data_IF_542827948238
#
_entry.id   IF_542827948238
#
_cell.length_a   1.000
_cell.length_b   1.000
_cell.length_c   1.000
_cell.angle_alpha   90.00
_cell.angle_beta   90.00
_cell.angle_gamma   90.00
#
_symmetry.space_group_name_H-M   'P 1'
#
loop_
_entity.id
_entity.type
_entity.pdbx_description
1 polymer ?
#
# COMPACT_ATOMS: atom_id res chain seq x y z
N UNK A 1 8.99 -7.17 -14.94
CA UNK A 1 8.53 -5.40 -14.21
C UNK A 1 9.94 -4.57 -14.36
N UNK A 2 10.61 -3.88 -15.17
CA UNK A 2 11.26 -2.89 -14.70
C UNK A 2 11.40 -1.73 -13.90
N UNK A 3 11.39 -2.35 -12.52
CA UNK A 3 12.13 -1.17 -11.66
C UNK A 3 12.92 -0.38 -11.87
N UNK A 4 12.65 1.02 -11.57
CA UNK A 4 13.94 2.20 -11.61
C UNK A 4 14.78 2.04 -10.69
N UNK A 5 15.83 1.41 -11.31
CA UNK A 5 17.20 1.18 -10.17
C UNK A 5 17.90 2.34 -9.63
N UNK A 6 17.67 2.45 -8.05
CA UNK A 6 18.73 3.32 -7.45
C UNK A 6 19.66 2.59 -7.02
N UNK A 7 20.30 3.61 -6.03
CA UNK A 7 21.38 2.75 -5.51
C UNK A 7 21.23 1.83 -3.90
N UNK A 8 20.00 2.45 -3.62
CA UNK A 8 19.22 1.66 -2.69
C UNK A 8 18.70 0.57 -3.29
N UNK A 9 18.35 -0.18 -4.39
CA UNK A 9 17.46 -0.82 -4.78
C UNK A 9 18.06 -2.24 -4.56
N UNK A 10 17.14 -3.11 -4.26
CA UNK A 10 17.32 -4.30 -3.94
C UNK A 10 17.96 -5.38 -5.74
N UNK A 11 18.53 -5.95 -5.74
CA UNK A 11 18.72 -6.30 -7.25
C UNK A 11 18.06 -8.21 -7.07
N UNK A 12 17.35 -8.15 -6.17
CA UNK A 12 16.58 -9.65 -5.98
C UNK A 12 14.96 -8.94 -5.67
N UNK A 13 14.29 -9.55 -5.54
CA UNK A 13 12.60 -9.30 -4.78
C UNK A 13 12.27 -9.75 -3.91
N UNK A 14 12.82 -10.68 -4.23
CA UNK A 14 12.64 -11.73 -2.65
C UNK A 14 13.68 -12.30 -1.74
N UNK A 15 14.73 -11.27 -1.82
CA UNK A 15 15.86 -10.94 -1.09
C UNK A 15 15.08 -11.09 0.38
N UNK A 16 16.45 -11.51 1.36
CA UNK A 16 15.40 -12.08 2.96
C UNK A 16 16.50 -11.21 3.95
N UNK A 17 17.60 -10.85 3.34
CA UNK A 17 18.49 -10.04 3.39
C UNK A 17 18.84 -9.04 2.88
N UNK A 18 17.87 -8.17 2.78
CA UNK A 18 18.44 -6.57 2.15
C UNK A 18 19.00 -5.95 2.85
N UNK A 19 20.29 -4.87 2.15
CA UNK A 19 21.10 -3.96 2.70
C UNK A 19 20.17 -3.29 3.49
N UNK A 20 21.04 -2.82 4.57
CA UNK A 20 20.49 -1.94 5.98
C UNK A 20 20.06 -0.69 5.34
N UNK A 21 20.72 0.03 3.86
CA UNK A 21 20.46 1.02 3.36
C UNK A 21 19.02 0.96 3.09
N UNK A 22 18.63 -0.33 2.28
CA UNK A 22 16.95 -0.45 1.36
C UNK A 22 16.36 -0.83 2.20
N UNK A 23 16.67 -1.28 3.60
CA UNK A 23 15.63 -1.70 4.31
C UNK A 23 15.61 -0.24 5.24
N UNK A 24 15.99 0.61 5.92
CA UNK A 24 15.65 2.11 6.34
C UNK A 24 15.29 2.74 5.31
N UNK A 25 15.14 3.06 4.16
CA UNK A 25 14.20 3.51 3.15
C UNK A 25 13.39 3.39 2.89
N UNK A 26 13.09 1.82 2.60
CA UNK A 26 11.83 1.21 2.52
C UNK A 26 11.05 1.21 4.05
N UNK A 27 11.68 1.09 4.73
CA UNK A 27 11.04 1.46 6.57
C UNK A 27 10.02 3.32 6.24
N UNK A 28 11.07 3.57 5.94
CA UNK A 28 10.67 5.21 5.95
C UNK A 28 9.90 5.91 5.10
N UNK A 29 9.93 4.95 3.96
CA UNK A 29 8.91 5.31 2.90
C UNK A 29 7.60 4.51 2.63
N UNK A 30 7.54 3.39 3.56
CA UNK A 30 6.28 2.61 4.27
C UNK A 30 5.68 3.51 5.55
N UNK A 31 6.53 4.32 6.34
CA UNK A 31 6.16 5.22 7.64
C UNK A 31 5.53 6.56 7.19
N UNK A 32 6.40 7.09 5.71
CA UNK A 32 5.60 8.17 4.82
C UNK A 32 4.38 8.22 4.66
N UNK A 33 3.97 6.81 4.03
CA UNK A 33 2.70 6.84 3.20
C UNK A 33 1.86 6.31 4.37
N UNK A 34 1.78 5.60 4.95
CA UNK A 34 1.13 5.33 6.71
C UNK A 34 0.82 6.49 7.38
N UNK A 35 1.69 7.28 7.51
CA UNK A 35 1.49 8.98 8.07
C UNK A 35 0.84 9.65 6.92
N UNK A 36 0.79 9.66 5.53
CA UNK A 36 0.22 10.29 4.83
C UNK A 36 -1.55 9.63 4.85
N UNK A 37 -1.48 8.96 4.76
CA UNK A 37 -2.58 7.96 4.88
C UNK A 37 -3.92 8.57 6.44
N UNK A 38 -3.03 8.35 7.15
CA UNK A 38 -3.47 9.03 8.65
C UNK A 38 -4.17 10.73 8.34
N UNK A 39 -2.99 10.98 8.17
CA UNK A 39 -3.72 12.97 8.27
C UNK A 39 -4.80 12.84 6.53
N UNK A 40 -4.67 12.66 5.73
CA UNK A 40 -5.99 12.16 5.15
C UNK A 40 -7.39 11.86 5.58
N UNK A 41 -7.41 10.51 6.34
CA UNK A 41 -8.29 9.98 7.03
C UNK A 41 -9.05 11.52 8.34
N UNK A 42 -8.25 11.86 8.65
CA UNK A 42 -8.34 12.78 9.73
C UNK A 42 -8.90 14.33 9.41
N UNK A 43 -8.74 14.24 8.20
CA UNK A 43 -9.27 15.52 7.01
C UNK A 43 -11.04 15.46 6.85
N UNK A 44 -11.30 14.36 7.42
CA UNK A 44 -12.89 14.30 7.42
C UNK A 44 -13.31 14.10 5.84
N UNK A 45 -13.30 14.74 4.88
CA UNK A 45 -13.46 15.09 3.19
C UNK A 45 -13.70 13.79 2.50
N UNK A 46 -12.93 12.86 3.05
CA UNK A 46 -12.65 11.71 2.06
C UNK A 46 -11.38 11.25 2.09
N UNK A 47 -11.75 9.58 2.09
CA UNK A 47 -10.62 8.80 2.25
C UNK A 47 -10.26 7.84 0.93
N UNK A 48 -9.08 7.04 0.57
CA UNK A 48 -8.60 6.64 -0.74
C UNK A 48 -9.00 5.47 -0.40
N UNK A 49 -10.02 4.93 -1.70
CA UNK A 49 -10.70 3.49 -2.07
C UNK A 49 -9.98 2.19 -1.32
N UNK A 50 -9.09 2.62 -1.01
CA UNK A 50 -8.48 1.44 0.17
C UNK A 50 -8.80 1.63 1.21
N UNK A 51 -8.96 2.95 2.00
CA UNK A 51 -8.99 3.23 2.96
C UNK A 51 -10.95 3.27 3.63
N UNK A 52 -11.37 3.27 2.57
CA UNK A 52 -12.74 3.25 2.37
C UNK A 52 -13.72 1.44 2.89
N UNK A 53 -12.43 0.86 2.31
CA UNK A 53 -12.98 -0.57 2.95
C UNK A 53 -12.43 -1.48 3.91
N UNK A 54 -11.04 -0.27 4.46
CA UNK A 54 -11.06 -0.36 5.59
C UNK A 54 -11.92 0.60 7.14
N UNK A 55 -12.45 1.61 6.82
CA UNK A 55 -13.23 1.72 7.60
C UNK A 55 -14.96 1.64 7.64
N UNK A 56 -15.41 0.95 6.34
CA UNK A 56 -16.53 -0.04 6.62
C UNK A 56 -16.44 -1.12 7.39
N UNK A 57 -14.84 -1.97 7.50
CA UNK A 57 -14.81 -3.38 8.22
C UNK A 57 -14.74 -2.56 9.84
N UNK A 58 -14.10 -1.45 9.74
CA UNK A 58 -13.49 -1.28 10.87
C UNK A 58 -15.15 -0.57 11.89
N UNK A 59 -16.01 -0.45 11.04
CA UNK A 59 -17.18 0.36 11.58
C UNK A 59 -18.32 -0.91 12.09
N UNK A 60 -17.92 -2.07 11.24
CA UNK A 60 -18.99 -3.15 11.17
C UNK A 60 -18.40 -4.25 12.11
N UNK A 61 -16.87 -4.29 12.72
CA UNK A 61 -16.96 -4.99 13.59
C UNK A 61 -16.25 -4.34 14.93
N UNK A 62 -16.48 -2.80 14.99
CA UNK A 62 -16.09 -1.81 16.36
C UNK A 62 -14.27 -1.92 16.51
N UNK A 63 -13.51 -2.10 15.24
CA UNK A 63 -12.44 -1.76 15.79
C UNK A 63 -11.77 -0.25 15.16
N UNK A 64 -10.15 -0.22 15.25
CA UNK A 64 -9.73 1.13 14.62
C UNK A 64 -9.75 0.80 13.42
N UNK A 65 -9.29 1.59 12.74
CA UNK A 65 -8.94 1.65 11.23
C UNK A 65 -7.72 0.97 10.63
N UNK A 66 -7.20 1.51 11.45
CA UNK A 66 -5.46 0.82 12.16
C UNK A 66 -5.65 -1.00 11.59
N UNK A 67 -6.10 -1.50 12.54
CA UNK A 67 -6.57 -2.89 12.64
C UNK A 67 -7.48 -3.45 11.79
N UNK A 68 -8.26 -2.82 11.32
CA UNK A 68 -9.17 -3.24 10.07
C UNK A 68 -8.17 -2.88 8.96
N UNK A 69 -7.34 -1.78 8.82
CA UNK A 69 -6.62 -1.97 7.71
C UNK A 69 -5.46 -3.18 7.54
N UNK A 70 -4.70 -3.58 8.84
CA UNK A 70 -4.26 -4.69 8.57
C UNK A 70 -4.83 -5.95 8.35
N UNK A 71 -5.94 -6.30 9.17
CA UNK A 71 -6.73 -7.39 8.11
C UNK A 71 -7.62 -7.66 7.05
N UNK A 72 -7.37 -5.93 5.94
CA UNK A 72 -7.85 -6.06 4.86
C UNK A 72 -6.68 -6.43 4.15
N UNK A 73 -5.72 -6.07 4.56
CA UNK A 73 -4.06 -5.77 3.75
C UNK A 73 -3.79 -7.35 4.03
N UNK A 74 -4.28 -8.07 5.14
CA UNK A 74 -3.50 -10.23 5.40
C UNK A 74 -4.51 -10.56 4.17
N UNK A 75 -6.24 -10.23 4.48
CA UNK A 75 -7.29 -10.66 3.58
C UNK A 75 -6.89 -10.73 1.96
N UNK A 76 -6.41 -9.91 1.77
CA UNK A 76 -6.05 -9.77 0.09
C UNK A 76 -4.43 -10.51 0.04
N UNK A 77 -3.75 -10.48 0.57
CA UNK A 77 -2.05 -11.04 0.50
C UNK A 77 -2.97 -12.62 0.63
N UNK A 78 -3.80 -13.30 1.00
CA UNK A 78 -4.39 -14.74 0.68
C UNK A 78 -4.90 -14.90 -0.79
N UNK A 79 -5.43 -13.50 -0.74
CA UNK A 79 -6.16 -13.76 -2.47
C UNK A 79 -4.80 -13.83 -3.86
N UNK A 80 -3.52 -13.48 -3.04
CA UNK A 80 -2.95 -13.91 -3.90
C UNK A 80 -2.48 -15.06 -4.34
N UNK A 81 -2.45 -15.92 -2.94
CA UNK A 81 -2.17 -17.36 -3.60
C UNK A 81 -2.74 -17.92 -5.31
N UNK A 82 -3.97 -17.65 -5.23
CA UNK A 82 -4.57 -17.97 -7.03
C UNK A 82 -4.03 -17.15 -7.67
N UNK A 83 -3.28 -15.93 -7.58
CA UNK A 83 -2.88 -15.51 -8.73
C UNK A 83 -0.92 -15.89 -8.64
N UNK A 84 -0.76 -16.32 -7.69
CA UNK A 84 0.59 -16.67 -7.97
C UNK A 84 1.68 -16.33 -8.05
N UNK A 85 1.04 -14.78 -7.16
CA UNK A 85 2.06 -13.69 -6.19
C UNK A 85 2.91 -14.05 -5.67
N UNK A 86 4.22 -13.63 -5.47
CA UNK A 86 4.75 -13.93 -3.71
C UNK A 86 4.98 -12.80 -3.29
N UNK A 87 4.55 -13.14 -1.99
CA UNK A 87 5.14 -11.85 -1.27
C UNK A 87 6.46 -11.97 -0.62
N UNK A 88 7.07 -10.36 -0.82
CA UNK A 88 7.95 -10.17 -0.17
C UNK A 88 8.72 -9.75 1.13
N UNK A 89 10.05 -9.52 1.32
CA UNK A 89 9.86 -8.46 2.54
C UNK A 89 9.18 -7.30 2.52
N UNK A 90 9.27 -6.67 1.24
CA UNK A 90 8.17 -5.04 1.29
C UNK A 90 7.31 -5.53 1.49
N UNK A 91 6.29 -6.11 1.46
CA UNK A 91 5.42 -6.99 1.50
C UNK A 91 4.66 -6.71 2.57
N UNK A 92 5.38 -8.04 3.11
CA UNK A 92 5.40 -7.80 4.88
C UNK A 92 5.29 -6.96 5.67
N UNK A 93 6.54 -6.12 5.66
CA UNK A 93 6.40 -5.00 6.44
C UNK A 93 5.39 -3.55 5.79
N UNK A 94 4.99 -4.08 4.43
CA UNK A 94 3.82 -2.82 4.06
C UNK A 94 2.73 -3.08 4.83
N UNK A 95 2.23 -3.95 5.52
CA UNK A 95 0.96 -4.71 5.60
C UNK A 95 1.33 -3.95 7.45
N UNK A 96 2.20 -4.24 8.00
CA UNK A 96 3.24 -3.74 9.46
C UNK A 96 2.73 -2.61 9.63
N UNK A 97 3.69 -2.02 9.09
CA UNK A 97 4.43 -0.55 9.02
C UNK A 97 3.10 0.29 8.64
N UNK A 98 2.40 0.52 7.58
CA UNK A 98 1.05 0.97 7.10
C UNK A 98 -0.12 1.08 8.54
N UNK A 99 -0.23 -0.06 8.36
CA UNK A 99 -1.04 -0.19 9.79
C UNK A 99 -1.29 0.84 11.20
N UNK A 100 0.31 0.04 11.04
CA UNK A 100 0.94 0.41 12.87
C UNK A 100 0.81 1.94 12.95
N UNK A 101 1.53 2.68 11.81
CA UNK A 101 0.98 4.19 11.56
C UNK A 101 0.21 4.49 11.80
N UNK A 102 -1.35 4.30 10.79
CA UNK A 102 -2.36 4.81 10.69
C UNK A 102 -3.19 4.71 12.59
N UNK A 103 -2.64 3.32 12.89
CA UNK A 103 -3.19 2.74 14.56
C UNK A 103 -2.74 4.19 15.62
N UNK A 104 -1.31 4.33 15.50
CA UNK A 104 -0.50 5.56 16.68
C UNK A 104 -1.14 6.67 16.29
N UNK A 105 -1.00 6.98 14.85
CA UNK A 105 -1.04 8.54 14.72
C UNK A 105 -2.30 8.78 14.13
N UNK A 106 -3.18 8.23 14.07
CA UNK A 106 -4.40 8.83 13.50
C UNK A 106 -5.47 9.37 14.64
N UNK A 107 -5.63 8.67 15.92
CA UNK A 107 -6.20 9.85 17.22
C UNK A 107 -5.10 10.84 17.75
N UNK A 108 -4.08 10.70 17.58
CA UNK A 108 -3.13 12.04 17.87
C UNK A 108 -3.57 13.23 16.74
N UNK A 109 -3.83 12.94 15.81
CA UNK A 109 -4.17 14.30 14.44
C UNK A 109 -5.72 14.76 15.04
N UNK A 110 -6.47 14.08 15.84
CA UNK A 110 -8.13 14.84 15.93
C UNK A 110 -8.69 14.87 14.51
N UNK A 111 -9.92 15.32 14.48
CA UNK A 111 -10.62 15.99 13.48
C UNK A 111 -10.04 17.13 13.03
N UNK A 112 -10.72 17.30 11.81
CA UNK A 112 -9.99 18.86 10.84
C UNK A 112 -11.11 19.97 11.44
N UNK A 113 -10.67 21.20 12.20
CA UNK A 113 -11.71 21.84 12.74
C UNK A 113 -12.13 22.88 11.44
N UNK A 114 -11.66 22.83 10.25
CA UNK A 114 -11.83 23.68 9.61
C UNK A 114 -11.95 23.81 7.91
N UNK A 115 -12.60 23.61 6.81
CA UNK A 115 -12.59 23.19 5.86
C UNK A 115 -10.91 23.35 5.02
N UNK A 116 -10.24 24.97 5.65
CA UNK A 116 -8.97 24.86 5.17
C UNK A 116 -7.96 23.88 5.51
N UNK A 117 -8.05 23.34 6.76
CA UNK A 117 -7.19 22.44 7.57
C UNK A 117 -7.11 21.50 6.89
N UNK A 118 -8.93 21.04 6.69
CA UNK A 118 -8.73 19.22 5.81
C UNK A 118 -8.28 19.62 3.99
N UNK A 119 -7.94 20.57 3.52
CA UNK A 119 -7.89 21.01 2.64
C UNK A 119 -6.20 20.78 2.48
N UNK A 120 -5.25 21.39 3.52
CA UNK A 120 -3.98 21.27 3.67
C UNK A 120 -3.66 19.91 4.37
N UNK A 121 -4.62 19.21 5.38
CA UNK A 121 -4.35 17.89 5.14
C UNK A 121 -4.33 16.60 4.07
N UNK A 122 -5.17 16.99 3.08
CA UNK A 122 -5.23 16.07 1.85
C UNK A 122 -3.84 16.21 1.15
N UNK A 123 -4.12 17.82 0.84
CA UNK A 123 -2.61 18.17 0.01
C UNK A 123 -1.04 17.46 0.40
N UNK A 124 -1.16 17.28 1.62
CA UNK A 124 0.19 17.18 2.48
C UNK A 124 0.08 15.89 2.58
N UNK A 125 -1.50 14.86 3.36
CA UNK A 125 -1.13 13.59 3.00
C UNK A 125 -0.87 12.97 1.50
N UNK A 126 -1.27 13.38 0.28
CA UNK A 126 -1.34 12.73 -0.74
C UNK A 126 0.01 13.17 -1.22
N UNK A 127 0.72 14.26 -0.86
CA UNK A 127 2.36 14.76 -1.06
C UNK A 127 3.26 13.46 -0.09
N UNK A 128 2.57 13.39 1.04
CA UNK A 128 3.55 12.18 1.87
C UNK A 128 3.41 10.59 1.65
N UNK A 129 1.97 10.29 0.83
CA UNK A 129 1.73 8.79 0.19
C UNK A 129 2.58 8.82 -1.25
N UNK A 130 2.85 10.11 -1.88
CA UNK A 130 3.46 9.86 -3.35
C UNK A 130 5.07 9.88 -2.86
N UNK A 131 5.40 10.61 -2.06
CA UNK A 131 7.00 10.41 -1.60
C UNK A 131 7.21 8.91 -1.07
N UNK A 132 6.47 8.61 0.10
CA UNK A 132 6.71 7.01 0.50
C UNK A 132 6.47 6.39 -0.52
N UNK A 133 5.32 6.40 -1.47
CA UNK A 133 5.52 5.30 -2.20
C UNK A 133 6.49 5.04 -3.37
N UNK A 134 6.82 6.19 -3.51
CA UNK A 134 8.29 6.30 -4.48
C UNK A 134 9.41 5.56 -3.60
N UNK A 135 9.42 5.90 -2.53
CA UNK A 135 10.48 5.41 -1.80
C UNK A 135 10.60 4.11 -1.38
N UNK A 136 9.50 3.14 -1.38
CA UNK A 136 9.39 1.97 -0.89
C UNK A 136 9.52 0.91 -2.12
N UNK A 137 8.86 1.35 -3.14
CA UNK A 137 8.74 0.81 -4.31
C UNK A 137 10.12 0.86 -5.26
N UNK A 138 10.85 1.88 -5.30
CA UNK A 138 12.00 1.33 -5.82
C UNK A 138 13.15 0.72 -4.66
N UNK A 139 13.05 0.22 -4.15
CA UNK A 139 13.42 -0.84 -2.92
C UNK A 139 13.58 -2.02 -3.52
N UNK A 140 12.81 -2.45 -4.25
CA UNK A 140 12.55 -3.69 -4.88
C UNK A 140 12.36 -4.72 -4.09
N UNK A 141 11.66 -4.89 -2.65
CA UNK A 141 11.59 -5.90 -1.66
C UNK A 141 10.26 -6.25 -1.46
N UNK A 142 9.28 -6.20 -3.09
CA UNK A 142 7.84 -6.50 -2.97
C UNK A 142 7.10 -5.33 -3.10
N UNK A 143 6.42 -5.40 -3.64
CA UNK A 143 4.68 -4.54 -3.84
C UNK A 143 4.04 -4.79 -2.46
N UNK A 144 3.44 -3.56 -2.63
CA UNK A 144 2.28 -3.69 -1.05
C UNK A 144 1.36 -4.63 -1.57
N UNK A 145 0.23 -5.18 -0.70
CA UNK A 145 -0.47 -5.80 -0.85
C UNK A 145 -1.82 -5.59 -2.19
N UNK A 146 -2.25 -4.53 -1.88
CA UNK A 146 -2.92 -3.64 -2.79
C UNK A 146 -2.57 -3.46 -4.51
N UNK A 147 -0.72 -2.98 -4.37
CA UNK A 147 -0.49 -2.88 -5.92
C UNK A 147 0.26 -4.61 -6.29
N UNK A 148 0.04 -5.48 -5.75
CA UNK A 148 0.53 -7.11 -6.10
C UNK A 148 -0.98 -7.53 -6.87
N UNK A 149 -2.33 -6.87 -6.04
CA UNK A 149 -3.39 -7.53 -6.33
C UNK A 149 -3.54 -7.03 -7.70
N UNK A 150 -3.48 -5.72 -8.04
CA UNK A 150 -3.86 -4.95 -9.26
C UNK A 150 -3.00 -5.31 -10.11
N UNK A 151 -1.80 -5.84 -10.09
CA UNK A 151 -1.01 -6.10 -11.11
C UNK A 151 -1.04 -7.48 -10.97
N UNK A 152 -1.70 -8.33 -10.08
CA UNK A 152 -1.97 -9.86 -10.82
C UNK A 152 -3.43 -10.25 -11.57
N UNK A 153 -4.54 -9.03 -10.79
CA UNK A 153 -5.20 -9.55 -11.78
C UNK A 153 -4.94 -8.96 -13.33
N UNK A 154 -4.50 -7.69 -13.39
CA UNK A 154 -3.77 -6.99 -14.77
C UNK A 154 -3.29 -8.45 -15.74
N UNK A 155 -2.44 -8.90 -15.26
CA UNK A 155 -1.69 -10.20 -16.20
C UNK A 155 -2.81 -11.49 -16.38
N UNK A 156 -3.43 -11.94 -15.00
CA UNK A 156 -4.52 -13.08 -15.23
C UNK A 156 -5.95 -12.25 -16.44
N UNK A 157 -6.25 -10.63 -16.76
CA UNK A 157 -7.16 -10.03 -18.05
C UNK A 157 -6.23 -10.23 -19.23
N UNK A 158 -5.07 -9.73 -18.86
CA UNK A 158 -4.50 -10.01 -20.53
C UNK A 158 -3.95 -10.98 -20.81
N UNK A 159 -3.68 -12.15 -20.09
CA UNK A 159 -3.74 -13.52 -20.72
C UNK A 159 -5.16 -14.26 -21.48
N UNK A 160 -6.19 -13.91 -20.69
CA UNK A 160 -7.38 -14.22 -20.97
C UNK A 160 -7.59 -13.14 -22.28
N UNK A 161 -7.34 -12.11 -22.46
CA UNK A 161 -7.62 -11.57 -24.36
C UNK A 161 -6.36 -11.99 -24.92
N UNK A 162 -5.71 -11.89 -24.90
CA UNK A 162 -4.49 -12.53 -25.96
C UNK A 162 -5.09 -14.16 -26.26
N UNK A 163 -5.38 -14.94 -25.03
CA UNK A 163 -5.65 -16.31 -25.63
C UNK A 163 -7.06 -16.05 -26.47
N UNK A 164 -7.99 -15.06 -26.40
CA UNK A 164 -9.29 -14.95 -27.20
C UNK A 164 -8.77 -14.25 -28.42
N UNK A 165 -7.73 -13.60 -28.57
CA UNK A 165 -7.26 -13.35 -29.87
C UNK A 165 -6.75 -14.15 -30.50
N UNK A 166 -6.37 -14.73 -30.14
CA UNK A 166 -5.37 -15.90 -30.63
C UNK A 166 -5.90 -16.67 -31.59
N UNK A 167 -7.55 -17.37 -30.77
CA UNK A 167 -8.62 -18.17 -30.58
C UNK A 167 -9.48 -17.51 -32.14
N UNK A 168 -9.51 -16.04 -32.53
CA UNK A 168 -10.20 -15.82 -33.71
C UNK A 168 -9.61 -15.61 -34.79
N UNK A 169 -8.25 -15.92 -34.58
CA UNK A 169 -7.49 -16.04 -35.71
C UNK A 169 -6.64 -17.25 -36.55
N UNK A 170 -7.29 -17.92 -35.89
CA UNK A 170 -7.55 -19.62 -36.41
C UNK A 170 -8.28 -20.46 -37.13
#
# INVERSE_FOLDING_TARGET
>A
REVPTTWWSSDEVHSIRPRRSTLSILILGLFLFGLGDAVIISAEWGVTPWTVLADGLSALLGTSIGIATFIVSLAVLILWVPLGEKPGVGTILNVVIIAGTIEIFLPQLGSSPNPLDSLFRIVGGTALIAVGSALYLTCNLGPGPRDGWMTGLHRACLLYTSDAADDELG
#
